data_IF_880605229148
#
_entry.id   IF_880605229148
#
_cell.length_a   1.000
_cell.length_b   1.000
_cell.length_c   1.000
_cell.angle_alpha   90.00
_cell.angle_beta   90.00
_cell.angle_gamma   90.00
#
_symmetry.space_group_name_H-M   'P 1'
#
loop_
_entity.id
_entity.type
_entity.pdbx_description
1 polymer ?
#
# COMPACT_ATOMS: atom_id res chain seq x y z
N UNK A 1 14.30 13.85 39.96
CA UNK A 1 13.06 15.19 39.38
C UNK A 1 13.84 15.04 38.13
N UNK A 2 13.84 14.86 37.14
CA UNK A 2 14.12 14.97 35.43
C UNK A 2 13.27 16.47 34.99
N UNK A 3 14.58 17.10 35.24
CA UNK A 3 14.18 18.31 34.03
C UNK A 3 13.61 18.58 33.24
N UNK A 4 12.51 18.58 32.48
CA UNK A 4 12.04 18.76 31.26
C UNK A 4 12.42 20.30 30.73
N UNK A 5 12.98 19.94 29.73
CA UNK A 5 13.08 21.12 28.93
C UNK A 5 11.89 22.06 28.35
N UNK A 6 11.47 22.58 28.63
CA UNK A 6 10.79 23.87 27.60
C UNK A 6 11.03 24.33 25.76
N UNK A 7 11.99 24.18 25.68
CA UNK A 7 12.41 24.74 24.47
C UNK A 7 11.59 23.69 23.35
N UNK A 8 11.30 24.31 22.47
CA UNK A 8 10.65 24.14 21.40
C UNK A 8 11.45 23.83 20.59
N UNK A 9 11.22 22.83 19.49
CA UNK A 9 12.60 22.20 18.43
C UNK A 9 11.81 22.46 17.09
N UNK A 10 12.25 22.94 16.13
CA UNK A 10 11.15 22.87 14.59
C UNK A 10 12.46 21.59 14.20
N UNK A 11 11.22 20.67 13.22
CA UNK A 11 11.77 19.20 12.71
C UNK A 11 10.90 19.65 11.38
N UNK A 12 11.98 19.16 10.41
CA UNK A 12 10.93 18.86 9.27
C UNK A 12 11.94 17.55 8.56
N UNK A 13 10.36 16.88 7.93
CA UNK A 13 10.56 16.01 7.14
C UNK A 13 9.90 15.85 5.92
N UNK A 14 10.09 14.78 5.42
CA UNK A 14 9.88 14.36 3.69
C UNK A 14 8.01 14.07 4.14
N UNK A 15 6.96 15.17 3.10
CA UNK A 15 5.87 14.74 3.31
C UNK A 15 5.37 13.47 2.23
N UNK A 16 4.93 12.58 2.26
CA UNK A 16 4.16 11.72 2.52
C UNK A 16 2.96 11.40 2.78
N UNK A 17 2.06 10.03 1.93
CA UNK A 17 1.32 9.46 2.97
C UNK A 17 0.87 9.30 4.65
N UNK A 18 2.22 8.93 4.65
CA UNK A 18 2.39 8.55 6.28
C UNK A 18 2.74 9.41 7.35
N UNK A 19 3.81 10.37 6.56
CA UNK A 19 3.68 11.17 7.90
C UNK A 19 2.82 12.58 7.71
N UNK A 20 1.84 12.48 6.91
CA UNK A 20 1.15 13.24 6.86
C UNK A 20 0.04 13.42 7.94
N UNK A 21 0.09 11.54 8.36
CA UNK A 21 -0.76 11.16 9.50
C UNK A 21 -0.31 11.58 10.99
N UNK A 22 0.86 12.73 10.73
CA UNK A 22 1.15 13.23 12.27
C UNK A 22 0.63 14.82 12.46
N UNK A 23 -0.18 14.61 14.02
CA UNK A 23 -1.31 15.31 14.49
C UNK A 23 -0.71 15.83 15.66
N UNK A 24 -1.26 16.73 16.35
CA UNK A 24 -1.02 17.22 17.83
C UNK A 24 -1.31 16.32 18.42
N UNK A 25 -0.61 16.37 20.02
CA UNK A 25 -0.01 15.28 20.63
C UNK A 25 0.69 14.18 20.55
N UNK A 26 0.86 14.03 18.89
CA UNK A 26 1.94 12.81 18.74
C UNK A 26 2.65 12.72 19.06
N UNK A 27 3.24 11.86 20.00
CA UNK A 27 4.75 11.44 20.40
C UNK A 27 5.92 10.69 19.90
N UNK A 28 7.20 10.82 19.90
CA UNK A 28 8.27 10.37 19.56
C UNK A 28 9.15 10.29 20.36
N UNK A 29 10.36 9.39 20.26
CA UNK A 29 11.38 9.45 20.92
C UNK A 29 12.48 9.69 19.35
N UNK A 30 13.31 10.07 19.76
CA UNK A 30 14.18 11.03 18.86
C UNK A 30 15.44 10.22 18.93
N UNK A 31 16.31 10.41 20.18
CA UNK A 31 17.28 10.31 20.89
C UNK A 31 17.67 9.08 21.93
N UNK A 32 18.59 9.22 22.06
CA UNK A 32 19.28 8.41 23.43
C UNK A 32 20.00 8.75 23.95
N UNK A 33 20.13 9.41 25.24
CA UNK A 33 20.72 10.44 26.47
C UNK A 33 21.27 9.48 27.59
N UNK A 34 22.48 8.87 27.44
CA UNK A 34 23.03 8.27 28.86
C UNK A 34 21.87 7.07 28.97
N UNK A 35 21.47 6.63 27.63
CA UNK A 35 20.83 5.00 28.08
C UNK A 35 19.67 4.71 28.26
N UNK A 36 18.97 6.22 27.85
CA UNK A 36 17.62 6.61 28.21
C UNK A 36 16.84 7.31 27.12
N UNK A 37 15.95 7.05 26.40
CA UNK A 37 15.38 7.81 25.44
C UNK A 37 14.65 8.76 25.97
N UNK A 38 14.58 9.93 24.64
CA UNK A 38 14.25 10.77 25.04
C UNK A 38 12.75 11.11 24.44
N UNK A 39 11.79 11.74 24.67
CA UNK A 39 10.39 11.73 24.29
C UNK A 39 10.17 12.92 23.98
N UNK A 40 9.71 13.39 22.80
CA UNK A 40 8.98 14.75 22.36
C UNK A 40 7.85 14.40 22.21
N UNK A 41 6.56 15.98 21.81
CA UNK A 41 5.06 15.79 21.61
C UNK A 41 5.49 17.13 20.71
N UNK A 42 4.13 16.37 19.73
CA UNK A 42 4.11 17.78 18.58
C UNK A 42 3.27 18.77 19.18
N UNK A 43 3.69 20.31 19.36
CA UNK A 43 2.76 21.20 19.80
C UNK A 43 2.39 21.78 18.86
N UNK A 44 3.48 21.41 17.34
CA UNK A 44 1.94 22.32 16.50
C UNK A 44 3.03 21.63 14.66
N UNK A 45 1.69 21.30 14.03
CA UNK A 45 1.96 21.09 12.76
C UNK A 45 1.27 22.00 11.52
N UNK A 46 2.53 22.05 10.49
CA UNK A 46 2.70 23.16 9.41
C UNK A 46 2.62 22.05 8.27
N UNK A 47 1.83 21.74 7.42
CA UNK A 47 1.60 20.88 6.45
C UNK A 47 1.96 21.15 5.11
N UNK A 48 1.73 23.08 4.96
CA UNK A 48 1.24 23.80 3.95
C UNK A 48 2.55 24.47 3.75
N UNK A 49 2.81 25.23 4.44
CA UNK A 49 4.28 26.14 3.53
C UNK A 49 5.48 25.57 3.15
N UNK A 50 5.74 24.70 3.23
CA UNK A 50 7.25 23.53 2.45
C UNK A 50 6.50 22.44 1.25
N UNK A 51 5.01 22.60 1.30
CA UNK A 51 5.14 21.79 0.02
C UNK A 51 4.72 22.67 -0.81
N UNK A 52 4.68 21.87 -2.48
CA UNK A 52 4.53 21.97 -3.81
C UNK A 52 3.81 21.08 -4.69
N UNK A 53 2.96 21.47 -5.58
CA UNK A 53 3.04 20.41 -6.58
C UNK A 53 4.19 20.59 -7.61
N UNK A 54 4.12 19.11 -7.96
CA UNK A 54 5.43 18.63 -8.74
C UNK A 54 4.81 17.39 -9.50
N UNK A 55 4.32 17.78 -10.65
CA UNK A 55 4.34 16.46 -11.83
C UNK A 55 2.73 16.30 -11.18
N UNK A 56 2.11 16.94 -10.37
CA UNK A 56 0.50 16.30 -10.14
C UNK A 56 0.36 15.65 -8.96
N UNK A 57 1.54 15.19 -8.14
CA UNK A 57 1.87 15.24 -6.71
C UNK A 57 2.95 16.20 -5.93
N UNK A 58 1.53 15.97 -4.42
CA UNK A 58 2.34 16.74 -3.57
C UNK A 58 3.85 16.41 -3.08
N UNK A 59 4.71 17.39 -3.02
CA UNK A 59 6.00 17.03 -2.43
C UNK A 59 6.19 18.19 -1.70
N UNK A 60 7.51 18.09 -1.19
CA UNK A 60 7.91 19.06 -0.23
C UNK A 60 7.99 18.60 1.24
N UNK A 61 8.03 19.32 2.62
CA UNK A 61 8.25 18.88 3.56
C UNK A 61 6.65 19.03 4.72
N UNK A 62 6.92 18.18 5.52
CA UNK A 62 6.41 18.88 6.99
C UNK A 62 6.82 19.07 7.85
N UNK A 63 6.39 19.89 8.31
CA UNK A 63 6.99 20.72 9.61
C UNK A 63 6.49 20.80 10.61
N UNK A 64 6.76 20.16 12.07
CA UNK A 64 6.85 20.15 13.32
C UNK A 64 7.44 21.19 14.21
N UNK A 65 6.65 21.49 15.01
CA UNK A 65 7.17 22.14 16.47
C UNK A 65 6.87 21.12 17.19
N UNK A 66 7.99 20.72 17.77
CA UNK A 66 8.24 19.36 19.35
C UNK A 66 8.51 20.36 20.44
N UNK A 67 8.13 19.80 21.89
CA UNK A 67 9.17 19.73 22.67
C UNK A 67 9.11 18.77 23.63
N UNK A 68 10.47 18.46 24.67
CA UNK A 68 10.26 17.49 25.23
C UNK A 68 8.88 17.48 26.36
N UNK A 69 8.96 15.76 26.25
CA UNK A 69 7.54 14.97 27.20
C UNK A 69 8.48 14.40 27.52
N UNK A 70 7.25 13.91 29.16
CA UNK A 70 7.83 12.70 30.24
C UNK A 70 7.64 11.46 28.99
N UNK A 71 8.57 10.56 29.71
CA UNK A 71 8.83 9.39 29.57
C UNK A 71 7.72 8.29 30.13
N UNK A 72 6.72 7.65 29.64
CA UNK A 72 5.68 6.82 30.36
C UNK A 72 5.77 5.59 30.39
N UNK A 73 6.22 4.97 31.26
CA UNK A 73 6.76 3.19 31.45
C UNK A 73 5.68 2.50 31.23
N UNK A 74 4.16 2.91 31.64
CA UNK A 74 3.04 1.94 30.95
C UNK A 74 3.04 1.94 29.18
N UNK A 75 3.03 2.84 28.53
CA UNK A 75 2.39 2.94 26.84
C UNK A 75 3.56 3.19 26.32
N UNK A 76 4.60 3.66 26.82
CA UNK A 76 5.99 3.71 26.12
C UNK A 76 6.88 2.24 26.00
N UNK A 77 7.71 2.25 25.02
CA UNK A 77 8.48 1.07 24.75
C UNK A 77 9.94 1.73 24.27
N UNK A 78 10.57 1.99 25.69
CA UNK A 78 12.06 2.13 25.23
C UNK A 78 13.08 1.73 24.17
N UNK A 79 12.79 -0.01 24.69
CA UNK A 79 13.69 -0.75 23.75
C UNK A 79 13.29 -0.72 22.09
N UNK A 80 12.36 -0.27 21.76
CA UNK A 80 11.27 0.04 20.20
C UNK A 80 11.62 1.32 20.04
N UNK A 81 11.86 2.59 20.88
CA UNK A 81 11.72 3.49 20.34
C UNK A 81 10.59 4.23 20.35
N UNK A 82 9.73 3.46 20.41
CA UNK A 82 7.90 4.14 20.28
C UNK A 82 7.61 4.18 21.81
N UNK A 83 6.79 5.85 21.47
CA UNK A 83 5.98 6.24 22.12
C UNK A 83 4.26 5.59 22.03
N UNK A 84 3.62 5.26 22.77
CA UNK A 84 1.83 5.02 23.30
C UNK A 84 2.06 4.10 22.32
N UNK A 85 3.57 2.75 22.72
CA UNK A 85 3.27 1.23 21.94
C UNK A 85 2.39 0.42 22.51
N UNK A 86 1.35 0.05 21.77
CA UNK A 86 0.39 -1.05 22.20
C UNK A 86 1.47 -2.76 21.11
N UNK A 87 1.08 -3.93 22.01
CA UNK A 87 1.34 -4.75 21.39
C UNK A 87 0.72 -5.07 20.08
N UNK A 88 1.11 -5.46 18.99
CA UNK A 88 0.09 -5.59 18.11
C UNK A 88 -0.14 -6.87 18.42
N UNK A 89 -1.44 -6.91 17.74
CA UNK A 89 -2.39 -8.11 17.81
C UNK A 89 -1.49 -9.01 17.62
N UNK A 90 -1.28 -10.20 18.03
CA UNK A 90 -0.41 -11.81 18.11
C UNK A 90 -1.00 -12.36 16.75
N UNK A 91 -0.55 -12.06 15.69
CA UNK A 91 -0.86 -12.84 14.38
C UNK A 91 -0.12 -14.39 14.94
N UNK A 92 -1.00 -15.16 15.47
CA UNK A 92 -0.26 -16.71 15.53
C UNK A 92 0.75 -16.57 14.57
N UNK A 93 1.59 -16.91 15.78
CA UNK A 93 3.29 -17.27 15.03
C UNK A 93 2.99 -18.38 13.49
N UNK A 94 2.24 -18.95 13.98
CA UNK A 94 1.77 -20.24 13.02
C UNK A 94 1.17 -19.87 11.57
N UNK A 95 0.73 -18.85 11.83
CA UNK A 95 0.37 -18.01 10.41
C UNK A 95 0.82 -17.14 9.68
N UNK A 96 2.71 -16.54 10.01
CA UNK A 96 3.32 -16.62 9.35
C UNK A 96 4.09 -17.88 8.71
N UNK A 97 4.09 -18.53 9.28
CA UNK A 97 4.74 -19.76 7.96
C UNK A 97 3.61 -20.23 6.67
N UNK A 98 2.27 -19.95 6.97
CA UNK A 98 1.40 -20.19 5.59
C UNK A 98 1.24 -18.62 4.81
N UNK A 99 1.69 -17.35 5.33
CA UNK A 99 1.53 -16.02 4.25
C UNK A 99 1.69 -16.56 3.18
N UNK A 100 0.70 -16.64 1.92
CA UNK A 100 1.12 -16.82 0.85
C UNK A 100 0.66 -15.33 0.21
N UNK A 101 1.56 -14.62 -0.78
CA UNK A 101 1.49 -14.21 -1.48
C UNK A 101 1.01 -13.89 -2.69
N UNK A 102 0.24 -13.54 -3.30
CA UNK A 102 -0.39 -13.68 -5.15
C UNK A 102 0.26 -12.74 -5.83
N UNK A 103 0.44 -13.10 -7.25
CA UNK A 103 0.86 -12.07 -8.44
C UNK A 103 0.55 -12.34 -9.67
N UNK A 104 0.57 -11.70 -10.30
CA UNK A 104 -0.32 -11.70 -11.91
C UNK A 104 0.63 -11.61 -12.89
N UNK A 105 1.43 -12.44 -13.13
CA UNK A 105 2.07 -12.50 -14.42
C UNK A 105 1.52 -12.40 -15.50
N UNK A 106 2.08 -11.31 -16.92
CA UNK A 106 1.37 -11.23 -17.97
C UNK A 106 2.70 -10.94 -19.15
N UNK A 107 2.21 -10.45 -20.23
CA UNK A 107 2.99 -10.37 -21.52
C UNK A 107 3.23 -8.97 -21.93
N UNK A 108 3.69 -8.04 -21.78
CA UNK A 108 3.96 -6.98 -22.42
C UNK A 108 3.43 -5.81 -21.88
N UNK A 109 2.61 -4.84 -21.99
CA UNK A 109 2.07 -3.60 -21.37
C UNK A 109 0.91 -3.86 -21.03
N UNK A 110 0.29 -3.67 -19.89
CA UNK A 110 -1.04 -3.96 -18.62
C UNK A 110 -1.99 -3.37 -20.04
N UNK A 111 -2.14 -3.21 -21.08
CA UNK A 111 -2.75 -2.87 -21.58
C UNK A 111 -3.67 -4.15 -22.95
N UNK A 112 -5.43 -3.92 -23.32
CA UNK A 112 -5.90 -4.94 -23.55
C UNK A 112 -6.23 -4.23 -25.18
N UNK A 113 -6.14 -4.63 -25.78
CA UNK A 113 -6.32 -3.75 -27.56
C UNK A 113 -7.85 -3.92 -28.13
N UNK A 114 -8.91 -3.17 -28.42
CA UNK A 114 -9.44 -3.34 -28.98
C UNK A 114 -9.71 -4.13 -30.39
N UNK A 115 -10.78 -5.76 -30.14
CA UNK A 115 -10.53 -6.33 -31.74
C UNK A 115 -9.47 -7.12 -31.22
N UNK A 116 -8.64 -6.89 -30.92
CA UNK A 116 -7.33 -7.72 -30.75
C UNK A 116 -7.48 -9.79 -30.05
N UNK A 117 -6.61 -9.74 -30.36
CA UNK A 117 -6.31 -11.14 -29.89
C UNK A 117 -6.48 -11.24 -27.84
N UNK A 118 -7.20 -12.66 -27.75
CA UNK A 118 -7.14 -12.73 -26.08
C UNK A 118 -5.52 -11.77 -25.38
N UNK A 119 -5.56 -11.06 -24.10
CA UNK A 119 -4.66 -11.33 -23.29
C UNK A 119 -4.67 -12.22 -22.01
N UNK A 120 -3.68 -12.72 -21.63
CA UNK A 120 -3.20 -13.95 -21.01
C UNK A 120 -3.08 -13.37 -19.10
N UNK A 121 -3.59 -13.76 -18.24
CA UNK A 121 -3.30 -13.37 -16.82
C UNK A 121 -2.96 -15.01 -16.42
N UNK A 122 -1.85 -15.13 -15.75
CA UNK A 122 -1.14 -16.36 -15.12
C UNK A 122 -1.43 -16.20 -13.62
N UNK A 123 -1.23 -16.67 -12.54
CA UNK A 123 -1.45 -16.61 -11.39
C UNK A 123 -0.19 -17.26 -11.04
N UNK A 124 0.68 -15.83 -10.09
CA UNK A 124 1.52 -16.73 -9.27
C UNK A 124 1.39 -16.76 -7.75
N UNK A 125 1.91 -17.71 -6.82
CA UNK A 125 1.44 -17.52 -5.67
C UNK A 125 2.65 -18.11 -5.35
N UNK A 126 3.40 -17.58 -3.58
CA UNK A 126 4.88 -17.60 -3.38
C UNK A 126 4.51 -17.16 -1.61
N UNK A 127 5.16 -18.67 -1.01
CA UNK A 127 5.41 -18.55 0.04
C UNK A 127 6.31 -17.36 0.84
N UNK A 128 6.66 -17.22 1.60
CA UNK A 128 7.56 -16.23 2.63
C UNK A 128 8.82 -16.41 2.73
N UNK A 129 9.29 -17.61 2.19
CA UNK A 129 10.33 -18.03 1.62
C UNK A 129 11.05 -17.86 0.08
N UNK A 130 9.63 -17.26 -0.43
CA UNK A 130 9.89 -17.06 -1.68
C UNK A 130 9.70 -17.82 -2.96
N UNK A 131 9.25 -18.87 -2.37
CA UNK A 131 8.95 -20.48 -3.30
C UNK A 131 7.50 -20.32 -4.03
N UNK A 132 7.65 -20.80 -5.14
CA UNK A 132 6.33 -20.84 -5.48
C UNK A 132 5.53 -22.35 -5.25
N UNK A 133 4.18 -21.60 -5.25
CA UNK A 133 3.49 -23.35 -4.84
C UNK A 133 1.83 -22.76 -5.24
N UNK A 134 1.44 -23.76 -5.13
CA UNK A 134 0.23 -23.98 -5.95
C UNK A 134 -1.12 -24.01 -5.22
N UNK A 135 -1.61 -22.87 -5.67
CA UNK A 135 -3.32 -22.46 -5.16
C UNK A 135 -3.58 -22.40 -6.26
N UNK A 136 -5.32 -22.57 -5.87
CA UNK A 136 -6.46 -22.36 -6.91
C UNK A 136 -6.49 -20.60 -6.78
N UNK A 137 -6.66 -20.15 -7.93
CA UNK A 137 -7.08 -19.03 -8.83
C UNK A 137 -8.55 -18.11 -8.83
N UNK A 138 -8.42 -17.91 -8.33
CA UNK A 138 -9.84 -17.00 -8.57
C UNK A 138 -9.71 -16.00 -9.02
N UNK A 139 -10.41 -15.70 -9.84
CA UNK A 139 -10.58 -14.09 -10.95
C UNK A 139 -11.43 -13.21 -10.58
N UNK A 140 -11.68 -11.96 -10.74
CA UNK A 140 -12.30 -11.18 -10.66
C UNK A 140 -12.27 -10.09 -11.42
N UNK A 141 -13.30 -9.79 -12.39
CA UNK A 141 -13.28 -8.30 -13.33
C UNK A 141 -14.01 -7.19 -12.94
N UNK A 142 -13.68 -6.38 -13.27
CA UNK A 142 -14.38 -4.80 -12.83
C UNK A 142 -13.99 -4.13 -13.91
N UNK A 143 -15.09 -3.76 -14.62
CA UNK A 143 -15.16 -2.53 -15.39
C UNK A 143 -16.55 -1.73 -14.73
N UNK A 144 -17.49 -0.67 -16.17
CA UNK A 144 -18.35 -0.08 -15.42
C UNK A 144 -19.30 -1.11 -16.17
N UNK A 145 -20.85 -1.06 -16.06
CA UNK A 145 -21.82 -1.75 -16.64
C UNK A 145 -22.36 -1.57 -17.82
N UNK A 146 -22.19 -0.31 -19.11
CA UNK A 146 -21.99 -0.30 -19.84
C UNK A 146 -21.12 -1.19 -20.80
N UNK A 147 -19.99 -1.55 -19.91
CA UNK A 147 -19.34 -2.02 -21.08
C UNK A 147 -18.75 -3.37 -21.01
N UNK A 148 -19.36 -4.10 -20.07
CA UNK A 148 -19.64 -5.34 -19.69
C UNK A 148 -20.24 -6.15 -21.76
N UNK A 149 -20.88 -5.54 -21.99
CA UNK A 149 -21.54 -6.58 -23.11
C UNK A 149 -20.40 -6.14 -24.47
N UNK A 150 -19.11 -5.44 -24.39
CA UNK A 150 -17.93 -5.32 -24.37
C UNK A 150 -16.59 -6.14 -24.98
N UNK A 151 -16.79 -6.96 -23.54
CA UNK A 151 -16.04 -7.81 -22.66
C UNK A 151 -16.08 -9.07 -22.76
N UNK A 152 -15.17 -10.13 -23.18
CA UNK A 152 -15.16 -11.48 -23.41
C UNK A 152 -14.27 -12.23 -21.77
N UNK A 153 -14.43 -12.93 -21.81
CA UNK A 153 -13.67 -13.57 -20.22
C UNK A 153 -13.48 -15.31 -20.36
N UNK A 154 -11.80 -15.41 -20.00
CA UNK A 154 -12.11 -17.01 -19.59
C UNK A 154 -11.43 -17.40 -18.55
N UNK A 155 -12.06 -18.53 -18.11
CA UNK A 155 -10.48 -18.87 -17.29
C UNK A 155 -10.28 -20.33 -17.78
N UNK A 156 -9.10 -20.76 -17.63
CA UNK A 156 -8.93 -21.91 -18.48
C UNK A 156 -8.40 -22.95 -17.29
N UNK A 157 -7.96 -24.15 -16.67
CA UNK A 157 -8.56 -25.54 -16.18
C UNK A 157 -6.66 -25.02 -15.40
N UNK A 158 -6.07 -24.54 -15.70
CA UNK A 158 -4.81 -23.76 -15.52
C UNK A 158 -5.02 -23.27 -14.51
N UNK A 159 -5.89 -22.37 -14.47
CA UNK A 159 -6.23 -21.09 -13.81
C UNK A 159 -5.31 -20.02 -14.55
N UNK A 160 -5.61 -19.69 -15.84
CA UNK A 160 -5.22 -18.61 -16.31
C UNK A 160 -6.35 -17.89 -16.60
N UNK A 161 -6.46 -16.78 -16.28
CA UNK A 161 -7.22 -15.15 -16.57
C UNK A 161 -6.88 -15.01 -18.10
N UNK A 162 -8.04 -15.30 -19.26
CA UNK A 162 -8.36 -14.33 -20.42
C UNK A 162 -9.22 -13.33 -20.53
N UNK A 163 -8.80 -12.21 -21.27
CA UNK A 163 -9.73 -10.86 -21.62
C UNK A 163 -9.55 -10.93 -23.06
N UNK A 164 -10.55 -10.52 -23.64
CA UNK A 164 -10.80 -9.95 -24.74
C UNK A 164 -12.04 -8.65 -24.99
N UNK A 165 -11.07 -8.12 -25.48
CA UNK A 165 -12.45 -6.71 -26.13
C UNK A 165 -12.69 -6.86 -27.16
N UNK A 166 -14.27 -7.02 -27.40
CA UNK A 166 -14.78 -6.49 -28.95
C UNK A 166 -14.50 -5.66 -29.18
N UNK A 167 -14.45 -5.68 -30.72
CA UNK A 167 -14.23 -4.83 -31.63
C UNK A 167 -15.40 -3.24 -31.62
N UNK A 168 -15.44 -2.76 -30.72
CA UNK A 168 -15.80 -1.58 -29.72
C UNK A 168 -15.46 -0.01 -29.82
N UNK A 169 -15.30 0.55 -30.25
CA UNK A 169 -14.32 1.69 -29.94
C UNK A 169 -14.67 2.54 -28.79
N UNK A 170 -16.09 2.21 -28.80
CA UNK A 170 -16.41 2.86 -27.04
C UNK A 170 -15.86 2.83 -25.45
N UNK A 171 -14.98 1.77 -25.85
CA UNK A 171 -14.15 1.07 -24.80
C UNK A 171 -12.44 1.59 -25.24
N UNK A 172 -12.44 2.62 -26.25
CA UNK A 172 -11.02 3.28 -25.90
C UNK A 172 -10.90 3.99 -25.16
N UNK A 173 -9.56 3.69 -24.49
CA UNK A 173 -9.59 4.43 -23.16
C UNK A 173 -9.69 4.22 -22.19
N UNK A 174 -10.91 3.33 -21.93
CA UNK A 174 -11.23 3.03 -20.55
C UNK A 174 -10.31 2.13 -20.09
N UNK A 175 -10.19 2.28 -18.38
CA UNK A 175 -9.28 1.41 -17.42
C UNK A 175 -10.57 0.39 -16.99
N UNK A 176 -9.83 -1.23 -17.25
CA UNK A 176 -10.39 -2.02 -16.91
C UNK A 176 -9.59 -2.48 -15.47
N UNK A 177 -10.18 -3.72 -14.28
CA UNK A 177 -9.54 -3.94 -13.40
C UNK A 177 -9.51 -5.40 -13.29
N UNK A 178 -8.60 -5.71 -12.79
CA UNK A 178 -8.05 -7.88 -12.85
C UNK A 178 -7.86 -8.13 -11.28
N UNK A 179 -8.80 -8.43 -11.06
CA UNK A 179 -8.14 -9.60 -9.54
C UNK A 179 -7.80 -10.55 -9.57
N UNK A 180 -7.24 -11.08 -8.79
CA UNK A 180 -6.95 -12.47 -8.35
C UNK A 180 -6.85 -12.02 -6.58
N UNK A 181 -7.13 -13.85 -6.36
CA UNK A 181 -6.96 -14.31 -5.04
C UNK A 181 -7.12 -15.62 -4.87
N UNK A 182 -6.65 -16.24 -4.09
CA UNK A 182 -6.80 -17.98 -3.56
C UNK A 182 -7.70 -17.52 -2.70
N UNK A 183 -8.27 -19.31 -2.89
CA UNK A 183 -9.30 -19.75 -2.82
C UNK A 183 -10.07 -19.61 -1.40
N UNK A 184 -9.19 -19.13 -0.71
CA UNK A 184 -9.27 -18.82 1.19
C UNK A 184 -9.53 -17.40 1.30
N UNK A 185 -9.01 -16.38 0.27
CA UNK A 185 -8.99 -15.18 0.56
C UNK A 185 -7.89 -14.38 1.19
N UNK A 186 -7.26 -15.30 1.66
CA UNK A 186 -6.02 -14.63 1.83
C UNK A 186 -4.81 -14.06 1.72
N UNK A 187 -4.59 -14.03 0.44
CA UNK A 187 -3.65 -14.21 -0.83
C UNK A 187 -4.75 -13.41 -1.94
N UNK A 188 -3.95 -11.71 -2.13
CA UNK A 188 -4.70 -11.39 -3.24
C UNK A 188 -3.89 -10.29 -3.97
N UNK A 189 -3.84 -10.05 -5.61
CA UNK A 189 -3.07 -9.23 -6.47
C UNK A 189 -4.44 -8.83 -7.54
N UNK A 190 -4.44 -7.02 -7.21
CA UNK A 190 -4.94 -6.52 -8.30
C UNK A 190 -4.22 -5.58 -9.44
N UNK A 191 -4.63 -6.15 -11.37
CA UNK A 191 -3.67 -4.96 -11.85
C UNK A 191 -5.20 -4.10 -12.31
N UNK A 192 -4.62 -2.76 -12.56
CA UNK A 192 -5.27 -2.28 -14.13
C UNK A 192 -4.86 -2.17 -15.30
N UNK A 193 -5.79 -2.23 -16.27
CA UNK A 193 -5.32 -3.02 -17.39
C UNK A 193 -6.31 -1.81 -18.48
N UNK A 194 -5.18 -0.68 -19.39
CA UNK A 194 -5.64 0.61 -20.12
C UNK A 194 -6.41 -0.50 -21.32
N UNK A 195 -8.07 -0.01 -22.30
CA UNK A 195 -7.89 -0.38 -23.04
C UNK A 195 -7.65 0.66 -24.46
N UNK A 196 -7.39 -0.04 -25.33
CA UNK A 196 -6.19 0.52 -26.33
C UNK A 196 -7.28 0.29 -27.63
N UNK A 197 -6.97 1.39 -28.82
CA UNK A 197 -7.59 1.01 -29.98
C UNK A 197 -6.28 0.32 -30.35
N UNK A 198 -6.54 -0.61 -31.94
CA UNK A 198 -6.03 -1.15 -32.96
C UNK A 198 -5.43 0.28 -33.91
N UNK A 199 -4.43 0.87 -33.24
CA UNK A 199 -3.82 1.76 -34.74
C UNK A 199 -4.09 1.21 -36.55
#
# INVERSE_FOLDING_TARGET
MTSLSQREYKVQMPFDDETALIDLDKRFMLEIINGEPKTYVTTSVDQSTERYELHGKTQGFLVLNIRQDQYNSKTDNAEKMICDYFEPNKIDESEIDSRVTATIKYVGKPEVRIGGSWKKFSPMFTSVAGEEITEIAKWKFVCLEEFKEFVEMQSTIDGVFKIRILNNSIMDGATVRISLTNADGTANASIECKVVSLL
#
